data_IF_706138881501
#
_entry.id   IF_706138881501
#
_cell.length_a   1.000
_cell.length_b   1.000
_cell.length_c   1.000
_cell.angle_alpha   90.00
_cell.angle_beta   90.00
_cell.angle_gamma   90.00
#
_symmetry.space_group_name_H-M   'P 1'
#
loop_
_entity.id
_entity.type
_entity.pdbx_description
1 polymer ?
#
# COMPACT_ATOMS: atom_id res chain seq x y z
N UNK A 1 25.56 19.23 -17.65
CA UNK A 1 24.98 18.21 -18.33
C UNK A 1 24.44 17.10 -16.74
N UNK A 2 25.56 16.97 -15.57
CA UNK A 2 25.45 16.38 -14.33
C UNK A 2 24.11 16.36 -13.64
N UNK A 3 24.12 17.50 -13.22
CA UNK A 3 22.93 18.58 -12.81
C UNK A 3 21.61 18.20 -13.25
N UNK A 4 21.25 18.30 -14.61
CA UNK A 4 20.32 17.84 -15.45
C UNK A 4 20.21 16.37 -15.60
N UNK A 5 20.87 15.24 -15.53
CA UNK A 5 20.59 14.00 -15.19
C UNK A 5 20.42 13.82 -14.12
N UNK A 6 21.18 14.31 -12.62
CA UNK A 6 20.14 14.26 -11.44
C UNK A 6 18.76 14.58 -11.32
N UNK A 7 18.32 15.75 -12.05
CA UNK A 7 16.83 16.53 -11.90
C UNK A 7 16.13 15.43 -12.91
N UNK A 8 16.40 14.72 -13.69
CA UNK A 8 15.77 13.99 -14.09
C UNK A 8 15.65 12.30 -13.77
N UNK A 9 16.28 12.10 -12.43
CA UNK A 9 16.26 11.12 -11.95
C UNK A 9 15.43 11.01 -10.81
N UNK A 10 15.46 12.09 -10.24
CA UNK A 10 14.46 12.71 -8.75
C UNK A 10 13.27 12.24 -8.92
N UNK A 11 12.13 11.92 -9.91
CA UNK A 11 10.54 11.13 -9.89
C UNK A 11 11.15 9.74 -9.76
N UNK A 12 12.30 9.35 -10.16
CA UNK A 12 12.54 7.77 -9.68
C UNK A 12 12.85 7.48 -8.49
N UNK A 13 13.71 8.52 -7.47
CA UNK A 13 14.36 8.35 -6.47
C UNK A 13 13.33 8.71 -5.46
N UNK A 14 12.36 9.32 -5.85
CA UNK A 14 11.07 9.65 -4.93
C UNK A 14 10.19 8.62 -5.02
N UNK A 15 9.71 7.83 -6.33
CA UNK A 15 9.19 6.72 -6.22
C UNK A 15 9.30 5.71 -5.54
N UNK A 16 10.72 5.38 -5.27
CA UNK A 16 11.51 3.79 -4.66
C UNK A 16 11.41 4.68 -2.87
N UNK A 17 11.62 5.65 -2.90
CA UNK A 17 11.65 6.56 -1.55
C UNK A 17 9.78 6.24 -0.17
N UNK A 18 8.91 6.68 -1.89
CA UNK A 18 7.47 6.11 -0.93
C UNK A 18 7.25 4.71 -1.06
N UNK A 19 7.86 4.15 -1.61
CA UNK A 19 7.59 2.95 -1.86
C UNK A 19 8.40 1.92 -0.63
N UNK A 20 9.72 2.37 -0.30
CA UNK A 20 10.55 2.29 1.32
C UNK A 20 9.39 2.58 2.17
N UNK A 21 9.20 3.90 2.20
CA UNK A 21 8.49 4.37 3.60
C UNK A 21 7.21 3.26 3.85
N UNK A 22 6.54 2.96 2.80
CA UNK A 22 5.48 2.28 2.46
C UNK A 22 5.37 0.78 3.41
N UNK A 23 6.41 0.70 3.05
CA UNK A 23 6.89 -1.19 2.92
C UNK A 23 7.61 -0.93 4.43
N UNK A 24 8.01 0.00 5.14
CA UNK A 24 8.74 0.02 6.26
C UNK A 24 7.10 0.43 7.66
N UNK A 25 6.45 0.86 6.87
CA UNK A 25 5.14 1.30 7.40
C UNK A 25 4.58 0.03 8.24
N UNK A 26 4.02 -0.57 6.45
CA UNK A 26 3.24 -2.03 6.44
C UNK A 26 4.16 -3.29 7.46
N UNK A 27 5.59 -3.31 6.91
CA UNK A 27 6.14 -3.98 8.27
C UNK A 27 6.08 -3.89 9.89
N UNK A 28 6.05 -2.72 9.68
CA UNK A 28 5.68 -2.27 11.37
C UNK A 28 4.45 -2.95 12.04
N UNK A 29 3.32 -2.80 10.72
CA UNK A 29 1.71 -2.81 11.62
C UNK A 29 1.73 -4.19 11.77
N UNK A 30 2.23 -5.20 10.81
CA UNK A 30 2.40 -6.73 10.99
C UNK A 30 3.35 -7.06 11.95
N UNK A 31 4.46 -6.59 12.59
CA UNK A 31 5.26 -6.69 12.98
C UNK A 31 4.68 -6.88 14.89
N UNK A 32 4.08 -5.43 14.55
CA UNK A 32 3.12 -5.44 16.30
C UNK A 32 2.51 -5.98 16.20
N UNK A 33 1.57 -6.06 15.29
CA UNK A 33 0.15 -7.56 15.39
C UNK A 33 0.75 -8.77 15.72
N UNK A 34 1.73 -9.54 15.04
CA UNK A 34 2.11 -10.35 15.38
C UNK A 34 2.54 -10.42 17.01
N UNK A 35 3.12 -9.51 17.29
CA UNK A 35 3.65 -9.50 18.96
C UNK A 35 2.70 -9.33 20.00
N UNK A 36 1.13 -8.65 19.31
CA UNK A 36 0.21 -8.68 20.08
C UNK A 36 -0.65 -10.02 20.38
N UNK A 37 -0.96 -10.56 18.88
CA UNK A 37 -1.47 -11.91 18.97
C UNK A 37 -0.82 -12.79 20.12
N UNK A 38 0.80 -12.87 19.39
CA UNK A 38 1.55 -13.54 20.68
C UNK A 38 1.42 -13.85 22.06
N UNK A 39 1.14 -12.05 22.50
CA UNK A 39 1.38 -12.00 23.91
C UNK A 39 -0.22 -12.03 24.43
N UNK A 40 -1.18 -12.11 23.40
CA UNK A 40 -2.66 -12.23 23.65
C UNK A 40 -2.60 -14.02 23.87
N UNK A 41 -2.10 -14.65 23.04
CA UNK A 41 -2.78 -16.03 22.94
C UNK A 41 -1.65 -16.77 24.72
N UNK A 42 -0.45 -16.01 24.67
CA UNK A 42 0.20 -16.63 26.20
C UNK A 42 -1.09 -15.70 27.54
N UNK A 43 -1.42 -15.09 27.16
CA UNK A 43 -2.05 -14.37 28.48
C UNK A 43 -3.72 -15.26 28.58
N UNK A 44 -4.09 -14.98 27.15
CA UNK A 44 -5.48 -16.16 27.12
C UNK A 44 -5.11 -17.93 28.27
N UNK A 45 -3.93 -18.56 27.22
CA UNK A 45 -2.69 -19.49 27.67
C UNK A 45 -2.99 -19.39 29.55
N UNK A 46 -2.27 -18.66 29.85
CA UNK A 46 -2.28 -18.43 31.31
C UNK A 46 -3.80 -18.36 31.70
N UNK A 47 -4.72 -17.54 31.79
CA UNK A 47 -6.04 -17.42 31.99
C UNK A 47 -7.17 -18.49 32.12
N UNK A 48 -6.82 -19.31 31.38
CA UNK A 48 -7.86 -20.91 30.62
C UNK A 48 -7.27 -21.67 31.81
N UNK A 49 -5.73 -21.71 31.99
CA UNK A 49 -5.22 -22.85 33.02
C UNK A 49 -5.58 -22.24 34.37
N UNK A 50 -5.75 -21.60 35.04
CA UNK A 50 -6.28 -20.85 36.26
C UNK A 50 -7.66 -20.98 36.35
N UNK A 51 -8.58 -20.76 35.45
CA UNK A 51 -10.00 -20.77 35.07
C UNK A 51 -10.32 -22.71 35.89
N UNK A 52 -11.50 -22.38 36.96
CA UNK A 52 -11.84 -23.56 37.65
C UNK A 52 -13.35 -23.60 37.06
N UNK A 53 -14.14 -22.45 36.72
CA UNK A 53 -15.55 -22.24 35.92
C UNK A 53 -15.42 -22.62 34.79
N UNK A 54 -16.12 -23.68 33.92
CA UNK A 54 -15.94 -23.88 32.30
C UNK A 54 -17.03 -22.65 32.12
N UNK A 55 -17.91 -22.19 32.60
CA UNK A 55 -19.15 -21.53 32.03
C UNK A 55 -17.91 -19.54 31.88
N UNK A 56 -17.15 -19.39 33.01
CA UNK A 56 -16.40 -18.12 32.97
C UNK A 56 -14.77 -18.57 31.73
N UNK A 57 -14.67 -19.89 31.34
CA UNK A 57 -13.68 -20.30 31.04
C UNK A 57 -14.02 -19.44 29.27
N UNK A 58 -15.36 -19.96 29.09
CA UNK A 58 -15.81 -19.57 27.58
C UNK A 58 -16.06 -18.42 27.21
N UNK A 59 -16.65 -17.63 29.08
CA UNK A 59 -16.76 -16.33 28.32
C UNK A 59 -15.70 -15.42 27.95
N UNK A 60 -14.29 -16.08 28.58
CA UNK A 60 -13.04 -15.53 28.72
C UNK A 60 -12.09 -15.91 26.89
N UNK A 61 -12.93 -16.54 26.31
CA UNK A 61 -12.83 -17.48 25.13
C UNK A 61 -13.63 -16.27 24.06
N UNK A 62 -14.45 -16.40 24.29
CA UNK A 62 -15.22 -15.56 23.32
C UNK A 62 -14.75 -13.75 23.54
N UNK A 63 -14.46 -13.46 24.54
CA UNK A 63 -13.61 -12.20 24.87
C UNK A 63 -12.15 -11.88 24.02
N UNK A 64 -11.68 -13.01 24.41
CA UNK A 64 -10.24 -13.17 23.22
C UNK A 64 -10.64 -13.15 22.05
N UNK A 65 -11.60 -13.95 21.38
CA UNK A 65 -11.77 -14.05 19.90
C UNK A 65 -12.35 -12.54 19.15
N UNK A 66 -13.14 -12.01 20.65
CA UNK A 66 -13.86 -10.54 20.14
C UNK A 66 -12.22 -9.41 19.96
N UNK A 67 -11.41 -9.33 20.74
CA UNK A 67 -10.51 -8.56 20.91
C UNK A 67 -9.35 -8.99 19.98
N UNK A 68 -8.79 -9.50 19.23
CA UNK A 68 -8.32 -10.53 18.19
C UNK A 68 -8.84 -10.02 16.79
N UNK A 69 -9.93 -10.17 16.97
CA UNK A 69 -10.78 -9.50 15.66
C UNK A 69 -11.07 -8.31 15.23
N UNK A 70 -11.19 -7.42 16.68
CA UNK A 70 -11.16 -6.19 16.73
C UNK A 70 -9.81 -5.35 15.76
N UNK A 71 -8.64 -6.43 16.32
CA UNK A 71 -7.06 -5.66 16.35
C UNK A 71 -6.65 -6.23 14.75
N UNK A 72 -7.31 -7.42 14.26
CA UNK A 72 -6.85 -7.46 13.52
C UNK A 72 -7.90 -6.65 12.29
N UNK A 73 -8.74 -6.16 12.27
CA UNK A 73 -9.93 -4.94 11.61
C UNK A 73 -8.68 -3.60 11.58
N UNK A 74 -8.54 -3.30 12.42
CA UNK A 74 -7.61 -2.07 12.91
C UNK A 74 -6.47 -1.99 12.18
N UNK A 75 -5.38 -3.32 12.48
CA UNK A 75 -4.33 -3.23 11.21
C UNK A 75 -4.74 -3.75 10.00
N UNK A 76 -6.00 -3.60 9.40
CA UNK A 76 -5.92 -3.87 8.05
C UNK A 76 -6.60 -2.61 7.47
N UNK A 77 -7.19 -1.90 8.13
CA UNK A 77 -7.79 -0.40 8.75
C UNK A 77 -6.78 0.79 7.82
N UNK A 78 -5.63 0.58 8.73
CA UNK A 78 -4.32 0.97 9.08
C UNK A 78 -3.10 0.77 7.58
N UNK A 79 -3.18 -0.77 7.54
CA UNK A 79 -2.37 -0.95 6.40
C UNK A 79 -3.06 -0.61 4.75
N UNK A 80 -4.61 -0.55 4.92
CA UNK A 80 -5.08 -0.31 3.58
C UNK A 80 -4.89 1.76 3.69
N UNK A 81 -5.17 2.11 4.89
CA UNK A 81 -4.72 3.82 4.93
C UNK A 81 -3.11 4.19 4.15
N UNK A 82 -2.30 3.18 4.73
CA UNK A 82 -0.82 3.74 4.23
C UNK A 82 -1.09 2.96 2.68
N UNK A 83 -1.56 2.48 2.26
CA UNK A 83 -1.75 2.23 0.77
C UNK A 83 -1.90 3.11 -0.10
N UNK A 84 -3.25 3.78 0.41
CA UNK A 84 -4.08 4.99 -0.11
C UNK A 84 -3.07 5.86 -0.39
N UNK A 85 -2.13 6.43 1.08
CA UNK A 85 -1.74 7.01 1.17
C UNK A 85 -0.32 7.32 -0.15
N UNK A 86 0.43 6.30 0.00
CA UNK A 86 1.27 5.75 -1.06
C UNK A 86 0.94 6.29 -2.84
N UNK A 87 -0.70 6.09 -2.54
CA UNK A 87 -0.66 6.07 -4.03
C UNK A 87 -1.45 7.35 -4.64
N UNK A 88 -1.81 7.97 -3.29
CA UNK A 88 -1.75 9.71 -3.50
C UNK A 88 -0.52 10.03 -3.60
N UNK A 89 0.51 10.07 -2.86
CA UNK A 89 1.80 10.51 -3.32
C UNK A 89 2.39 10.12 -4.16
N UNK A 90 2.12 9.23 -5.01
CA UNK A 90 2.81 8.56 -6.03
C UNK A 90 1.80 8.90 -7.71
N UNK A 91 0.45 9.15 -7.31
CA UNK A 91 -0.45 9.86 -8.06
C UNK A 91 0.09 11.43 -8.30
N UNK A 92 0.25 12.09 -7.05
CA UNK A 92 0.90 13.38 -7.33
C UNK A 92 1.94 13.68 -7.90
N UNK A 93 3.22 12.54 -7.71
CA UNK A 93 4.23 12.69 -8.01
C UNK A 93 4.54 12.47 -9.65
N UNK A 94 3.54 12.08 -10.15
CA UNK A 94 3.11 11.24 -11.91
C UNK A 94 2.71 12.62 -12.07
N UNK A 95 1.55 13.51 -11.94
CA UNK A 95 1.01 14.75 -11.95
C UNK A 95 1.74 15.68 -12.71
N UNK A 96 2.52 16.04 -11.61
CA UNK A 96 3.86 17.01 -10.91
C UNK A 96 4.80 16.39 -12.20
N UNK A 97 5.12 15.43 -12.45
CA UNK A 97 6.32 14.84 -13.78
C UNK A 97 5.65 15.21 -15.28
N UNK A 98 4.46 15.25 -14.90
CA UNK A 98 3.68 15.65 -16.50
C UNK A 98 3.47 16.66 -16.61
N UNK A 99 3.20 17.68 -15.75
CA UNK A 99 3.21 19.43 -15.83
C UNK A 99 4.74 19.90 -15.78
N UNK A 100 5.60 19.27 -15.19
CA UNK A 100 7.05 20.12 -15.70
C UNK A 100 7.60 20.17 -17.07
N UNK A 101 7.24 19.00 -17.88
CA UNK A 101 7.79 18.59 -18.88
C UNK A 101 6.65 19.42 -20.17
N UNK A 102 5.89 20.16 -19.73
CA UNK A 102 5.49 21.61 -20.46
C UNK A 102 4.50 20.90 -21.50
N UNK A 103 4.77 19.85 -22.65
CA UNK A 103 4.55 19.50 -23.31
C UNK A 103 4.44 17.99 -23.52
N UNK A 104 3.23 17.23 -23.64
CA UNK A 104 2.82 15.96 -23.75
C UNK A 104 3.74 15.03 -24.82
N UNK A 105 3.73 16.22 -25.75
CA UNK A 105 4.44 15.49 -27.09
C UNK A 105 5.53 14.81 -27.25
N UNK A 106 6.07 15.93 -26.15
CA UNK A 106 7.66 15.78 -26.10
C UNK A 106 8.28 14.19 -24.92
N UNK A 107 7.53 13.78 -24.66
CA UNK A 107 7.62 12.38 -23.90
C UNK A 107 8.09 11.47 -24.94
N UNK A 108 8.93 10.63 -24.67
CA UNK A 108 9.34 9.28 -25.09
C UNK A 108 8.22 8.34 -25.54
N UNK A 109 7.91 8.09 -24.11
CA UNK A 109 6.60 7.02 -23.98
C UNK A 109 5.22 7.75 -24.38
N UNK A 110 4.88 9.09 -24.45
CA UNK A 110 3.54 9.31 -25.42
C UNK A 110 3.81 9.44 -26.90
N UNK A 111 4.97 9.49 -27.67
CA UNK A 111 5.33 9.42 -28.96
C UNK A 111 5.00 7.66 -29.32
N UNK A 112 5.31 7.18 -28.12
CA UNK A 112 5.22 5.63 -28.54
C UNK A 112 3.97 5.24 -28.21
N UNK A 113 2.82 5.02 -27.02
CA UNK A 113 1.93 5.35 -27.22
C UNK A 113 0.99 6.34 -28.81
N UNK A 114 1.12 6.55 -29.04
CA UNK A 114 0.43 7.30 -30.09
C UNK A 114 0.99 6.63 -31.10
N UNK A 115 2.72 5.98 -31.18
CA UNK A 115 2.59 4.69 -32.31
C UNK A 115 1.71 3.39 -32.41
N UNK A 116 1.46 2.76 -31.05
CA UNK A 116 0.50 2.17 -30.81
C UNK A 116 -0.84 2.50 -31.03
N UNK A 117 -1.43 3.34 -30.68
CA UNK A 117 -2.65 3.72 -31.00
C UNK A 117 -3.34 4.84 -32.76
N UNK A 118 -2.00 4.98 -33.65
CA UNK A 118 -2.45 5.06 -35.01
C UNK A 118 -2.77 4.24 -35.65
N UNK A 119 -2.33 2.58 -35.63
CA UNK A 119 -2.67 1.60 -36.14
C UNK A 119 -4.44 1.25 -35.90
N UNK A 120 -4.90 1.59 -35.17
CA UNK A 120 -6.30 1.23 -34.47
C UNK A 120 -7.16 2.18 -35.04
N UNK A 121 -6.84 3.53 -35.47
CA UNK A 121 -7.72 4.53 -36.40
C UNK A 121 -7.61 4.15 -37.44
N UNK A 122 -6.74 3.60 -37.85
CA UNK A 122 -6.61 3.36 -39.47
C UNK A 122 -7.53 2.39 -39.90
N UNK A 123 -7.24 1.67 -39.04
CA UNK A 123 -8.45 -0.16 -39.26
C UNK A 123 -9.67 0.47 -39.08
N UNK A 124 -10.08 1.64 -38.31
CA UNK A 124 -11.70 2.06 -37.91
C UNK A 124 -12.18 2.35 -39.02
N UNK A 125 -11.05 3.75 -39.69
CA UNK A 125 -11.60 4.43 -40.83
C UNK A 125 -11.45 3.68 -42.28
N UNK A 126 -10.89 2.02 -42.70
CA UNK A 126 -11.12 1.63 -43.62
C UNK A 126 -12.50 0.15 -43.74
N UNK A 127 -13.10 0.53 -42.78
CA UNK A 127 -14.69 -0.37 -42.66
C UNK A 127 -15.92 0.39 -42.70
N UNK A 128 -15.32 1.56 -43.58
CA UNK A 128 -16.77 2.49 -44.50
C UNK A 128 -16.49 1.85 -46.20
#
# INVERSE_FOLDING_TARGET
MYENMKDKMKPVMDMAEINKKTTEKLIALQSAYVSEFVNASLNQMKTLSESRDPKAALELQVKYLKEIEAKLTDVAEKEMAALVEAKEELTGLVEKSVAEIGDLKDVPFMAELQKFMKPMDMAAKSSK
#
